data_IF_393108256872
#
_entry.id   IF_393108256872
#
_cell.length_a   1.000
_cell.length_b   1.000
_cell.length_c   1.000
_cell.angle_alpha   90.00
_cell.angle_beta   90.00
_cell.angle_gamma   90.00
#
_symmetry.space_group_name_H-M   'P 1'
#
loop_
_entity.id
_entity.type
_entity.pdbx_description
1 polymer ?
#
# COMPACT_ATOMS: atom_id res chain seq x y z
N UNK A 1 10.71 -1.20 20.96
CA UNK A 1 10.59 0.09 20.98
C UNK A 1 10.81 1.12 19.40
N UNK A 2 11.03 0.36 18.12
CA UNK A 2 10.77 0.96 16.94
C UNK A 2 9.11 1.11 16.50
N UNK A 3 8.42 0.16 17.39
CA UNK A 3 7.75 -0.19 16.56
C UNK A 3 6.44 1.34 17.39
N UNK A 4 7.22 1.41 18.65
CA UNK A 4 6.75 2.29 18.78
C UNK A 4 6.79 4.16 18.78
N UNK A 5 8.31 4.29 18.01
CA UNK A 5 8.59 5.19 17.40
C UNK A 5 7.47 5.63 16.29
N UNK A 6 7.64 4.17 15.43
CA UNK A 6 6.22 4.17 14.09
C UNK A 6 4.95 4.65 14.71
N UNK A 7 4.64 4.23 15.95
CA UNK A 7 3.29 4.86 16.28
C UNK A 7 3.48 6.01 16.17
N UNK A 8 4.62 6.80 17.24
CA UNK A 8 4.72 8.11 16.98
C UNK A 8 4.76 8.90 16.16
N UNK A 9 5.31 8.45 15.22
CA UNK A 9 5.53 9.25 13.83
C UNK A 9 4.17 9.29 13.44
N UNK A 10 2.78 8.28 13.89
CA UNK A 10 2.23 8.14 12.95
C UNK A 10 1.94 7.77 11.59
N UNK A 11 3.06 6.60 11.86
CA UNK A 11 3.09 5.85 10.46
C UNK A 11 2.63 4.52 10.53
N UNK A 12 2.19 4.16 11.37
CA UNK A 12 1.08 3.38 12.17
C UNK A 12 0.13 3.20 12.84
N UNK A 13 -0.90 2.92 13.05
CA UNK A 13 -1.85 2.94 14.14
C UNK A 13 -2.54 1.44 14.27
N UNK A 14 -1.66 0.56 15.30
CA UNK A 14 -2.69 -0.29 15.58
C UNK A 14 -3.69 -0.01 16.33
N UNK A 15 -5.08 -1.13 16.63
CA UNK A 15 -6.00 -1.06 16.96
C UNK A 15 -5.43 -1.24 18.67
N UNK A 16 -6.20 -1.02 19.49
CA UNK A 16 -6.23 -1.43 21.25
C UNK A 16 -7.37 -2.29 21.51
N UNK A 17 -6.81 -3.39 22.00
CA UNK A 17 -8.65 -4.02 22.85
C UNK A 17 -8.38 -2.87 24.55
N UNK A 18 -9.49 -3.55 24.78
CA UNK A 18 -10.26 -2.97 26.36
C UNK A 18 -9.13 -2.16 27.11
N UNK A 19 -8.10 -3.40 27.23
CA UNK A 19 -7.06 -3.80 28.26
C UNK A 19 -6.06 -2.54 27.45
N UNK A 20 -5.98 -2.11 26.18
CA UNK A 20 -4.76 -1.15 25.53
C UNK A 20 -3.39 -1.96 25.36
N UNK A 21 -3.90 -3.06 24.88
CA UNK A 21 -2.83 -4.10 24.56
C UNK A 21 -3.16 -4.06 22.59
N UNK A 22 -1.95 -3.82 22.08
CA UNK A 22 -1.90 -3.50 20.33
C UNK A 22 -2.08 -4.81 19.93
N UNK A 23 -3.03 -4.53 18.96
CA UNK A 23 -3.13 -4.96 17.61
C UNK A 23 -2.71 -4.98 16.63
N UNK A 24 -2.49 -5.80 15.74
CA UNK A 24 -1.73 -5.32 14.53
C UNK A 24 -2.21 -6.59 13.36
N UNK A 25 -2.83 -5.99 12.47
CA UNK A 25 -3.43 -6.61 11.43
C UNK A 25 -2.47 -6.44 10.63
N UNK A 26 -2.92 -7.63 9.72
CA UNK A 26 -1.82 -7.74 8.58
C UNK A 26 -2.12 -6.69 7.41
N UNK A 27 -2.66 -5.85 7.29
CA UNK A 27 -2.19 -4.87 7.02
C UNK A 27 -1.18 -4.19 7.46
N UNK A 28 -1.33 -4.01 9.09
CA UNK A 28 -0.02 -3.07 9.97
C UNK A 28 1.28 -4.11 9.67
N UNK A 29 1.25 -5.14 9.72
CA UNK A 29 2.65 -5.80 9.40
C UNK A 29 3.27 -5.48 8.53
N UNK A 30 2.52 -5.85 6.97
CA UNK A 30 2.95 -5.25 5.67
C UNK A 30 3.25 -3.91 5.74
N UNK A 31 2.80 -3.09 6.35
CA UNK A 31 3.44 -1.74 6.70
C UNK A 31 4.25 -1.49 7.63
N UNK A 32 4.74 -2.47 8.27
CA UNK A 32 6.12 -2.03 9.10
C UNK A 32 7.04 -2.68 8.32
N UNK A 33 6.99 -4.09 7.96
CA UNK A 33 8.04 -4.24 6.97
C UNK A 33 8.35 -3.40 5.57
N UNK A 34 7.53 -2.53 5.18
CA UNK A 34 7.72 -1.98 4.01
C UNK A 34 8.66 -1.01 4.94
N UNK A 35 8.03 -0.27 5.60
CA UNK A 35 8.94 0.72 6.85
C UNK A 35 10.17 0.79 6.85
N UNK A 36 10.70 -1.09 7.52
CA UNK A 36 11.83 -1.58 8.07
C UNK A 36 12.70 -1.31 7.07
N UNK A 37 12.73 -2.09 5.81
CA UNK A 37 12.89 -2.43 4.65
C UNK A 37 13.38 -0.87 4.04
N UNK A 38 12.63 -0.11 4.04
CA UNK A 38 13.08 1.39 3.64
C UNK A 38 13.82 2.43 4.34
N UNK A 39 14.32 1.87 5.74
CA UNK A 39 14.52 2.30 7.10
C UNK A 39 16.23 1.73 6.81
N UNK A 40 16.21 0.15 6.83
CA UNK A 40 17.27 -0.55 7.10
C UNK A 40 17.85 -0.79 5.65
N UNK A 41 17.38 -1.43 4.73
CA UNK A 41 17.52 -1.82 3.34
C UNK A 41 18.30 -0.30 2.56
N UNK A 42 17.33 0.44 2.51
CA UNK A 42 17.49 1.68 1.45
C UNK A 42 17.92 2.68 1.93
N UNK A 43 18.11 2.85 3.49
CA UNK A 43 18.62 4.08 3.97
C UNK A 43 17.74 5.53 4.23
N UNK A 44 16.25 4.93 3.63
CA UNK A 44 15.60 6.12 3.98
C UNK A 44 15.52 6.36 5.37
N UNK A 45 15.35 7.78 5.75
CA UNK A 45 15.11 8.30 7.25
C UNK A 45 13.45 8.35 7.27
N UNK A 46 12.99 8.49 8.54
CA UNK A 46 11.15 8.52 9.04
C UNK A 46 11.12 9.30 8.13
N UNK A 47 11.34 10.45 7.81
CA UNK A 47 10.44 11.81 6.88
C UNK A 47 10.19 11.54 5.73
N UNK A 48 11.26 10.54 5.18
CA UNK A 48 11.24 9.65 3.66
C UNK A 48 10.60 8.77 3.61
N UNK A 49 10.17 8.25 4.64
CA UNK A 49 9.53 7.00 4.66
C UNK A 49 7.86 7.75 4.71
N UNK A 50 7.55 8.40 5.74
CA UNK A 50 6.02 9.00 5.39
C UNK A 50 5.76 10.07 4.35
N UNK A 51 6.44 9.70 3.47
CA UNK A 51 6.33 10.76 2.54
C UNK A 51 6.37 9.54 1.40
N UNK A 52 6.66 8.53 1.45
CA UNK A 52 7.04 7.27 0.68
C UNK A 52 5.44 6.69 0.96
N UNK A 53 5.22 6.61 2.11
CA UNK A 53 3.84 6.00 2.52
C UNK A 53 2.78 6.81 1.96
N UNK A 54 2.82 8.26 1.91
CA UNK A 54 1.49 9.22 1.84
C UNK A 54 1.68 8.93 0.02
N UNK A 55 2.61 8.72 -0.98
CA UNK A 55 2.61 8.49 -1.95
C UNK A 55 1.89 7.19 -2.44
N UNK A 56 2.32 5.99 -1.68
CA UNK A 56 1.75 4.64 -1.98
C UNK A 56 0.56 4.43 -1.75
N UNK A 57 -0.23 5.15 -0.76
CA UNK A 57 -1.86 5.33 -0.21
C UNK A 57 -2.07 6.11 -1.62
N UNK A 58 -1.50 7.47 -2.11
CA UNK A 58 -2.08 7.96 -3.70
C UNK A 58 -2.46 6.91 -4.24
N UNK A 59 -1.14 7.08 -4.81
CA UNK A 59 -1.03 5.49 -5.82
C UNK A 59 -1.94 4.07 -5.84
N UNK A 60 -2.38 4.02 -4.75
CA UNK A 60 -2.99 2.56 -4.82
C UNK A 60 -4.48 3.21 -4.79
N UNK A 61 -4.68 4.26 -4.10
CA UNK A 61 -6.47 5.31 -4.50
C UNK A 61 -6.10 5.67 -5.61
N UNK A 62 -5.33 6.04 -6.38
CA UNK A 62 -5.58 6.54 -8.44
C UNK A 62 -5.84 4.88 -8.91
N UNK A 63 -5.08 3.59 -8.73
CA UNK A 63 -5.36 2.61 -8.99
C UNK A 63 -6.11 1.90 -8.75
N UNK A 64 -6.93 2.30 -7.42
CA UNK A 64 -8.46 1.78 -7.45
C UNK A 64 -9.66 2.51 -8.45
N UNK A 65 -9.52 3.94 -8.64
CA UNK A 65 -10.48 4.67 -9.34
C UNK A 65 -9.98 3.51 -10.48
N UNK A 66 -9.13 3.62 -11.11
CA UNK A 66 -9.28 3.48 -12.49
C UNK A 66 -9.55 2.21 -12.60
N UNK A 67 -9.40 1.27 -12.14
CA UNK A 67 -10.20 -0.26 -11.90
C UNK A 67 -11.60 0.00 -12.11
N UNK A 68 -12.44 1.10 -11.13
CA UNK A 68 -13.00 1.11 -11.22
C UNK A 68 -13.62 2.14 -12.70
N UNK A 69 -13.08 2.73 -12.85
CA UNK A 69 -12.99 3.09 -14.47
C UNK A 69 -13.46 2.25 -15.70
N UNK A 70 -12.53 1.42 -15.78
CA UNK A 70 -12.52 0.22 -16.68
C UNK A 70 -13.70 -0.40 -16.72
N UNK A 71 -14.02 -0.71 -15.26
CA UNK A 71 -15.20 -1.79 -15.43
C UNK A 71 -16.54 -1.26 -15.57
N UNK A 72 -16.57 0.23 -15.47
CA UNK A 72 -17.69 0.83 -15.90
C UNK A 72 -17.62 1.23 -17.53
N UNK A 73 -16.77 1.29 -18.56
CA UNK A 73 -16.37 1.24 -19.48
C UNK A 73 -16.29 0.02 -19.97
N UNK A 74 -16.39 -1.45 -19.48
CA UNK A 74 -16.46 -2.39 -19.38
C UNK A 74 -17.79 -2.77 -19.81
N UNK A 75 -18.47 -2.36 -19.08
CA UNK A 75 -19.72 -2.54 -18.50
C UNK A 75 -20.96 -2.20 -19.54
N UNK A 76 -20.59 -0.88 -20.13
CA UNK A 76 -21.11 0.34 -20.94
C UNK A 76 -20.84 0.01 -22.43
N UNK A 77 -19.56 -0.87 -22.64
CA UNK A 77 -19.34 -1.69 -24.25
C UNK A 77 -19.08 -3.26 -24.06
N UNK A 78 -20.10 -3.50 -23.44
CA UNK A 78 -20.26 -5.07 -23.21
C UNK A 78 -20.55 -5.48 -24.88
N UNK A 79 -21.14 -4.74 -25.84
CA UNK A 79 -21.55 -5.39 -27.06
C UNK A 79 -20.18 -5.36 -28.06
N UNK A 80 -19.52 -5.01 -27.56
CA UNK A 80 -17.88 -4.88 -28.30
C UNK A 80 -16.65 -5.83 -27.92
N UNK A 81 -16.33 -6.50 -28.87
CA UNK A 81 -15.32 -7.56 -28.59
C UNK A 81 -14.24 -6.64 -27.83
N UNK A 82 -13.95 -6.37 -26.70
CA UNK A 82 -12.55 -5.55 -25.91
C UNK A 82 -11.60 -6.57 -26.02
N UNK A 83 -10.44 -6.90 -25.70
CA UNK A 83 -9.29 -7.73 -25.52
C UNK A 83 -9.31 -7.28 -23.44
N UNK A 84 -9.14 -7.81 -22.92
CA UNK A 84 -9.54 -7.86 -21.40
C UNK A 84 -7.86 -8.32 -21.26
N UNK A 85 -7.10 -8.36 -21.60
CA UNK A 85 -5.64 -8.73 -21.35
C UNK A 85 -4.84 -7.10 -21.37
N UNK A 86 -5.37 -6.26 -22.15
CA UNK A 86 -4.67 -5.21 -22.46
C UNK A 86 -4.87 -4.64 -21.55
N UNK A 87 -5.94 -4.49 -20.65
CA UNK A 87 -6.15 -4.19 -19.12
C UNK A 87 -5.35 -4.20 -17.79
N UNK A 88 -5.17 -5.46 -18.00
CA UNK A 88 -4.97 -6.06 -16.73
C UNK A 88 -3.12 -6.30 -16.83
N UNK A 89 -2.42 -5.17 -17.42
CA UNK A 89 -0.67 -5.29 -17.71
C UNK A 89 -0.81 -5.11 -15.81
N UNK A 90 0.18 -6.33 -15.14
CA UNK A 90 0.81 -5.63 -13.92
C UNK A 90 0.28 -4.78 -13.04
N UNK A 91 -0.23 -5.50 -11.95
CA UNK A 91 -0.70 -4.57 -10.82
C UNK A 91 0.07 -4.43 -9.61
N UNK A 92 1.64 -4.72 -10.23
CA UNK A 92 2.38 -4.53 -9.37
C UNK A 92 2.39 -2.81 -8.22
N UNK A 93 2.03 -3.02 -7.18
CA UNK A 93 2.10 -1.56 -6.51
C UNK A 93 3.98 -1.46 -6.30
N UNK A 94 3.86 0.03 -5.48
CA UNK A 94 5.06 0.27 -5.27
C UNK A 94 5.68 -0.71 -3.67
N UNK A 95 4.75 -1.40 -3.19
CA UNK A 95 4.53 -2.19 -1.97
C UNK A 95 5.08 -3.53 -2.77
N UNK A 96 4.57 -3.90 -3.74
CA UNK A 96 4.93 -5.22 -3.88
C UNK A 96 6.43 -4.93 -4.42
N UNK A 97 6.54 -4.23 -5.29
CA UNK A 97 8.23 -3.70 -5.80
C UNK A 97 9.49 -3.95 -4.53
N UNK A 98 8.93 -3.19 -4.00
CA UNK A 98 10.31 -2.59 -2.43
C UNK A 98 9.86 -3.82 -1.75
N UNK A 99 8.87 -4.72 -1.47
CA UNK A 99 9.26 -5.85 0.00
C UNK A 99 9.36 -6.93 -1.19
N UNK A 100 8.92 -7.23 -2.49
CA UNK A 100 9.04 -8.81 -2.79
C UNK A 100 9.76 -8.75 -3.47
N UNK A 101 10.10 -7.75 -4.70
CA UNK A 101 11.33 -8.17 -5.88
C UNK A 101 12.66 -7.63 -4.83
N UNK A 102 13.47 -8.49 -5.24
CA UNK A 102 14.95 -8.17 -4.74
C UNK A 102 15.73 -7.99 -5.59
#
# INVERSE_FOLDING_TARGET
QTLRQYERENLICPARTNGRIRLYSQRDIDRIKLILRLTRELGVNLAGVDIILRLKENLDGMESEIADLRYEVDRTKNSYAVSPNKAMVTKKSIYDIIIFEK
#
